data_IF_586319502574
#
_entry.id   IF_586319502574
#
_cell.length_a   1.000
_cell.length_b   1.000
_cell.length_c   1.000
_cell.angle_alpha   90.00
_cell.angle_beta   90.00
_cell.angle_gamma   90.00
#
_symmetry.space_group_name_H-M   'P 1'
#
loop_
_entity.id
_entity.type
_entity.pdbx_description
1 polymer ?
#
# COMPACT_ATOMS: atom_id res chain seq x y z
N UNK A 1 -14.57 -2.15 -17.84
CA UNK A 1 -13.29 -1.80 -16.96
C UNK A 1 -12.86 -3.62 -16.39
N UNK A 2 -12.63 -4.47 -17.01
CA UNK A 2 -12.51 -5.60 -16.25
C UNK A 2 -11.01 -6.02 -15.82
N UNK A 3 -10.67 -5.79 -14.80
CA UNK A 3 -9.27 -6.06 -14.01
C UNK A 3 -9.29 -7.79 -14.01
N UNK A 4 -7.91 -8.25 -14.67
CA UNK A 4 -8.19 -9.29 -14.30
C UNK A 4 -8.03 -9.59 -12.84
N UNK A 5 -9.10 -10.57 -12.27
CA UNK A 5 -9.70 -10.59 -10.87
C UNK A 5 -8.56 -12.12 -10.78
N UNK A 6 -7.29 -12.10 -10.93
CA UNK A 6 -6.52 -13.60 -10.88
C UNK A 6 -4.96 -13.47 -10.42
N UNK A 7 -4.72 -12.59 -11.01
CA UNK A 7 -2.96 -12.16 -11.35
C UNK A 7 -2.49 -11.58 -9.94
N UNK A 8 -3.02 -10.55 -9.17
CA UNK A 8 -2.37 -10.16 -7.89
C UNK A 8 -3.21 -10.20 -6.39
N UNK A 9 -2.32 -10.21 -5.58
CA UNK A 9 -2.48 -10.34 -4.00
C UNK A 9 -3.49 -9.50 -3.74
N UNK A 10 -3.32 -8.03 -4.00
CA UNK A 10 -3.80 -6.92 -3.65
C UNK A 10 -4.39 -6.05 -5.20
N UNK A 11 -5.54 -5.62 -4.65
CA UNK A 11 -6.26 -4.57 -5.96
C UNK A 11 -4.89 -3.44 -5.92
N UNK A 12 -4.69 -2.60 -4.67
CA UNK A 12 -3.80 -1.70 -4.49
C UNK A 12 -2.85 -1.78 -2.35
N UNK A 13 -1.93 -1.33 -3.17
CA UNK A 13 -0.79 -1.09 -2.30
C UNK A 13 -0.09 0.39 -1.87
N UNK A 14 -0.44 1.07 -0.74
CA UNK A 14 -0.47 2.50 -0.35
C UNK A 14 1.00 2.37 0.30
N UNK A 15 1.70 3.22 -0.35
CA UNK A 15 3.38 3.72 0.50
C UNK A 15 2.82 5.45 0.56
N UNK A 16 3.39 5.14 1.68
CA UNK A 16 3.25 6.93 2.77
C UNK A 16 4.12 7.25 3.50
N UNK A 17 4.47 8.60 3.17
CA UNK A 17 5.96 9.26 3.94
C UNK A 17 4.83 9.28 5.73
N UNK A 18 6.26 8.63 6.74
CA UNK A 18 5.50 8.59 8.40
C UNK A 18 4.06 9.29 8.66
N UNK A 19 4.21 10.34 8.21
CA UNK A 19 3.85 11.67 8.72
C UNK A 19 2.19 11.50 7.47
N UNK A 20 1.68 11.37 6.81
CA UNK A 20 0.73 10.69 6.26
C UNK A 20 0.36 9.78 6.80
N UNK A 21 0.27 8.84 8.10
CA UNK A 21 -0.32 7.47 8.30
C UNK A 21 -2.08 7.88 8.55
N UNK A 22 -2.21 8.66 9.22
CA UNK A 22 -3.69 8.75 9.08
C UNK A 22 -4.72 9.18 7.81
N UNK A 23 -3.82 9.78 6.64
CA UNK A 23 -4.29 9.97 5.05
C UNK A 23 -4.54 8.33 4.61
N UNK A 24 -3.43 7.99 4.80
CA UNK A 24 -3.21 6.33 4.27
C UNK A 24 -4.08 5.45 5.19
N UNK A 25 -4.34 5.55 6.63
CA UNK A 25 -5.65 4.76 7.07
C UNK A 25 -6.61 4.61 6.55
N UNK A 26 -7.33 5.94 6.23
CA UNK A 26 -8.71 6.85 5.92
C UNK A 26 -8.81 6.00 4.58
N UNK A 27 -7.80 5.98 3.93
CA UNK A 27 -8.06 5.75 2.23
C UNK A 27 -8.08 4.40 2.11
N UNK A 28 -7.28 3.44 2.98
CA UNK A 28 -6.76 1.95 3.00
C UNK A 28 -8.54 1.40 3.75
N UNK A 29 -9.04 2.24 4.44
CA UNK A 29 -10.65 1.65 4.80
C UNK A 29 -11.73 2.32 4.11
N UNK A 30 -11.73 2.85 3.37
CA UNK A 30 -12.88 3.25 2.33
C UNK A 30 -12.39 2.28 1.13
N UNK A 31 -11.33 2.15 0.70
CA UNK A 31 -11.01 1.06 -0.37
C UNK A 31 -11.25 -0.28 0.03
N UNK A 32 -10.78 -0.66 1.63
CA UNK A 32 -11.84 -2.11 1.81
C UNK A 32 -13.24 -1.79 1.84
N UNK A 33 -13.68 -0.98 2.24
CA UNK A 33 -14.87 -0.45 2.57
C UNK A 33 -15.95 -0.57 0.90
N UNK A 34 -15.60 -0.33 0.06
CA UNK A 34 -15.39 -0.52 -1.38
C UNK A 34 -15.57 -1.81 -2.23
N UNK A 35 -14.73 -2.86 -0.88
CA UNK A 35 -14.76 -4.03 -1.52
C UNK A 35 -13.16 -4.46 -2.32
N UNK A 36 -12.38 -3.93 -2.13
CA UNK A 36 -10.77 -3.72 -2.42
C UNK A 36 -9.90 -4.43 -1.84
N UNK A 37 -9.27 -5.07 -2.35
CA UNK A 37 -7.84 -5.89 -1.26
C UNK A 37 -6.99 -4.88 -0.89
N UNK A 38 -6.12 -4.25 -0.27
CA UNK A 38 -5.46 -2.66 -0.29
C UNK A 38 -4.74 -3.52 0.87
N UNK A 39 -3.78 -3.16 0.59
CA UNK A 39 -2.32 -3.60 1.50
C UNK A 39 -2.17 -2.22 1.98
N UNK A 40 -1.92 -1.99 3.30
CA UNK A 40 -1.62 -1.09 4.24
C UNK A 40 -0.83 -1.66 5.32
N UNK A 41 0.63 -0.76 5.10
CA UNK A 41 1.35 -1.58 6.26
C UNK A 41 1.49 0.15 7.54
N UNK A 42 0.77 -0.62 8.54
CA UNK A 42 0.68 0.47 9.51
C UNK A 42 1.93 1.10 10.00
N UNK A 43 2.93 0.15 9.96
CA UNK A 43 4.28 0.62 10.55
C UNK A 43 5.39 1.13 10.05
N UNK A 44 5.25 1.67 9.11
CA UNK A 44 6.67 1.27 7.62
C UNK A 44 7.86 1.44 8.85
N UNK A 45 8.13 2.60 10.07
CA UNK A 45 9.16 2.33 10.64
C UNK A 45 9.18 1.59 11.31
N UNK A 46 8.69 0.54 12.31
CA UNK A 46 9.30 -0.72 12.69
C UNK A 46 9.46 -1.91 11.70
N UNK A 47 8.95 -2.08 10.68
CA UNK A 47 9.05 -2.80 9.35
C UNK A 47 10.67 -2.78 8.91
N UNK A 48 11.06 -1.58 8.70
CA UNK A 48 12.21 -1.31 8.14
C UNK A 48 13.41 -1.69 8.78
N UNK A 49 13.14 -2.59 10.27
CA UNK A 49 14.54 -3.13 11.01
C UNK A 49 14.21 -4.44 11.35
N UNK A 50 13.18 -5.15 10.37
CA UNK A 50 13.23 -6.38 10.54
C UNK A 50 12.38 -7.52 9.60
N UNK A 51 12.06 -6.94 8.35
CA UNK A 51 11.44 -7.93 7.36
C UNK A 51 12.00 -7.79 5.83
N UNK A 52 12.69 -8.47 5.44
CA UNK A 52 12.95 -8.39 3.98
C UNK A 52 12.87 -7.73 3.03
N UNK A 53 13.48 -6.41 2.42
CA UNK A 53 13.40 -5.68 1.62
C UNK A 53 12.04 -6.37 0.38
N UNK A 54 13.03 -7.24 0.05
CA UNK A 54 12.28 -8.43 -0.49
C UNK A 54 10.53 -8.83 -0.72
N UNK A 55 10.26 -8.68 0.63
CA UNK A 55 9.00 -8.74 0.35
C UNK A 55 7.84 -7.55 0.10
N UNK A 56 8.73 -6.14 0.61
CA UNK A 56 8.07 -4.96 -0.06
C UNK A 56 8.26 -5.14 -1.63
N UNK A 57 9.35 -5.33 -2.26
CA UNK A 57 9.32 -5.39 -4.01
C UNK A 57 8.37 -6.24 -4.46
N UNK A 58 8.10 -7.21 -3.81
CA UNK A 58 7.48 -8.19 -3.74
C UNK A 58 5.87 -7.36 -4.01
N UNK A 59 5.62 -6.72 -3.21
CA UNK A 59 4.10 -6.58 -2.44
C UNK A 59 3.76 -5.11 -3.40
N UNK A 60 4.97 -4.12 -3.64
CA UNK A 60 4.70 -2.86 -4.71
C UNK A 60 4.87 -3.13 -5.81
N UNK A 61 5.10 -4.59 -6.36
CA UNK A 61 5.36 -4.81 -7.55
C UNK A 61 4.71 -5.69 -8.25
N UNK A 62 4.86 -7.03 -8.04
CA UNK A 62 4.23 -8.09 -8.98
C UNK A 62 2.67 -8.66 -8.18
N UNK A 63 2.93 -8.82 -6.63
CA UNK A 63 1.86 -8.47 -6.03
C UNK A 63 0.99 -7.81 -5.98
N UNK A 64 0.55 -6.47 -6.27
CA UNK A 64 -0.27 -5.11 -6.05
C UNK A 64 -0.72 -4.85 -8.05
N UNK A 65 -1.54 -4.54 -7.79
CA UNK A 65 -2.12 -4.35 -9.70
C UNK A 65 -1.87 -2.72 -9.41
N UNK A 66 -1.80 -2.18 -8.44
CA UNK A 66 -1.80 -0.63 -8.60
C UNK A 66 -1.16 -0.69 -7.01
N UNK A 67 0.10 0.83 -7.12
CA UNK A 67 0.58 1.53 -6.07
C UNK A 67 -0.22 3.11 -6.11
N UNK A 68 -0.13 3.45 -4.68
CA UNK A 68 -0.70 4.52 -4.52
C UNK A 68 0.34 4.95 -3.65
N UNK A 69 1.60 5.95 -4.47
CA UNK A 69 1.58 7.01 -3.65
C UNK A 69 1.43 8.06 -3.05
N UNK A 70 1.34 8.37 -1.66
CA UNK A 70 1.06 9.09 -1.03
C UNK A 70 2.25 10.38 -0.79
N UNK A 71 2.26 11.64 -1.31
CA UNK A 71 3.50 12.81 -1.52
C UNK A 71 2.87 13.68 -0.47
N UNK A 72 3.20 14.01 0.04
CA UNK A 72 3.04 15.28 0.61
C UNK A 72 4.23 16.25 0.71
N UNK A 73 3.58 17.59 0.76
CA UNK A 73 4.89 18.74 0.77
C UNK A 73 6.07 18.30 1.77
N UNK A 74 5.86 17.69 2.48
CA UNK A 74 7.36 17.34 3.31
C UNK A 74 7.98 16.39 2.71
N UNK A 75 7.74 16.03 1.18
CA UNK A 75 8.59 15.21 0.18
C UNK A 75 9.90 15.56 -0.17
N UNK A 76 10.28 16.90 -0.05
CA UNK A 76 11.46 17.54 -0.43
C UNK A 76 12.34 17.85 0.46
#
# INVERSE_FOLDING_TARGET
>A
MTCKRGQFEYDAAISFAGEDRRKAKRLSQLLTEKGYRVFYDANLRAHLWGRNANEFERIYGPASRHVIALVSKDYV
#
